data_IF_800939849608
#
_entry.id   IF_800939849608
#
_cell.length_a   1.000
_cell.length_b   1.000
_cell.length_c   1.000
_cell.angle_alpha   90.00
_cell.angle_beta   90.00
_cell.angle_gamma   90.00
#
_symmetry.space_group_name_H-M   'P 1'
#
loop_
_entity.id
_entity.type
_entity.pdbx_description
1 polymer ?
#
# COMPACT_ATOMS: atom_id res chain seq x y z
N UNK A 1 17.14 0.33 -3.60
CA UNK A 1 16.92 -0.52 -2.53
C UNK A 1 18.15 -1.56 -2.40
N UNK A 2 18.46 -1.93 -1.18
CA UNK A 2 19.37 -2.41 -0.54
C UNK A 2 19.50 -4.22 -0.72
N UNK A 3 20.64 -4.52 -1.51
CA UNK A 3 20.76 -6.06 -2.06
C UNK A 3 20.75 -6.91 -0.37
N UNK A 4 20.52 -6.20 0.62
CA UNK A 4 21.36 -7.05 1.83
C UNK A 4 19.74 -7.78 2.37
N UNK A 5 19.93 -8.73 3.30
CA UNK A 5 19.08 -9.44 3.86
C UNK A 5 17.77 -8.64 4.74
N UNK A 6 16.33 -9.12 4.14
CA UNK A 6 15.49 -7.97 4.40
C UNK A 6 15.36 -7.89 6.14
N UNK A 7 16.03 -8.79 7.04
CA UNK A 7 15.85 -9.27 8.10
C UNK A 7 16.95 -8.00 8.74
N UNK A 8 18.08 -7.77 8.48
CA UNK A 8 19.33 -7.16 8.71
C UNK A 8 18.47 -5.30 8.38
N UNK A 9 18.08 -4.94 7.03
CA UNK A 9 17.44 -4.06 6.87
C UNK A 9 16.40 -3.81 8.33
N UNK A 10 15.47 -4.49 8.19
CA UNK A 10 14.34 -4.16 9.28
C UNK A 10 15.10 -4.15 10.42
N UNK A 11 15.92 -4.37 11.36
CA UNK A 11 16.73 -4.20 12.54
C UNK A 11 17.04 -2.98 12.20
N UNK A 12 17.69 -2.01 11.67
CA UNK A 12 18.09 -0.85 11.16
C UNK A 12 17.37 0.13 11.23
N UNK A 13 16.15 -0.01 10.52
CA UNK A 13 14.92 0.76 9.76
C UNK A 13 13.51 0.37 11.10
N UNK A 14 13.45 -0.51 11.80
CA UNK A 14 12.60 -0.39 12.95
C UNK A 14 12.69 0.81 13.87
N UNK A 15 13.76 1.53 14.66
CA UNK A 15 13.51 2.39 15.29
C UNK A 15 13.67 4.01 14.77
N UNK A 16 14.57 3.40 13.29
CA UNK A 16 14.86 5.20 12.83
C UNK A 16 14.80 5.16 11.47
N UNK A 17 13.42 5.29 11.38
CA UNK A 17 13.09 5.51 10.32
C UNK A 17 11.98 6.78 10.15
N UNK A 18 12.15 7.60 8.45
CA UNK A 18 11.79 8.40 8.53
C UNK A 18 9.98 8.61 8.52
N UNK A 19 9.92 7.37 7.67
CA UNK A 19 8.77 7.56 7.67
C UNK A 19 7.59 6.64 8.68
N UNK A 20 8.59 6.76 10.14
CA UNK A 20 8.24 6.17 11.03
C UNK A 20 6.89 7.66 11.80
N UNK A 21 5.23 7.18 12.10
CA UNK A 21 4.95 8.31 12.80
C UNK A 21 4.57 7.18 13.75
N UNK A 22 4.83 8.20 15.11
CA UNK A 22 4.28 7.62 16.51
C UNK A 22 3.22 8.62 17.03
N UNK A 23 1.76 7.73 16.87
CA UNK A 23 1.05 8.76 17.38
C UNK A 23 0.65 7.86 19.14
N UNK A 24 0.29 8.81 20.08
CA UNK A 24 -0.22 8.72 21.11
C UNK A 24 -1.76 8.35 20.81
N UNK A 25 -2.25 7.18 21.27
CA UNK A 25 -3.54 6.71 21.28
C UNK A 25 -4.24 6.87 22.28
N UNK A 26 -5.35 6.76 22.68
CA UNK A 26 -6.28 7.05 23.85
C UNK A 26 -5.51 5.65 25.30
N UNK A 27 -4.92 6.44 25.99
CA UNK A 27 -3.58 5.29 26.84
C UNK A 27 -2.50 5.39 26.48
N UNK A 28 -2.27 3.91 27.34
CA UNK A 28 -0.86 3.32 27.14
C UNK A 28 -0.08 3.17 26.24
N UNK A 29 -1.18 2.59 25.05
CA UNK A 29 -0.24 1.76 23.36
C UNK A 29 -0.25 3.10 22.88
N UNK A 30 1.39 2.96 22.67
CA UNK A 30 1.82 4.02 21.31
C UNK A 30 1.60 3.10 20.34
N UNK A 31 0.34 3.63 19.49
CA UNK A 31 0.55 3.19 17.92
C UNK A 31 1.61 3.63 17.03
N UNK A 32 2.29 2.81 16.26
CA UNK A 32 2.98 3.03 15.33
C UNK A 32 2.75 2.53 13.93
N UNK A 33 2.44 3.56 13.35
CA UNK A 33 2.21 4.02 11.78
C UNK A 33 3.44 4.24 10.76
N UNK A 34 3.45 3.85 9.64
CA UNK A 34 4.50 4.04 8.75
C UNK A 34 3.92 4.64 7.31
N UNK A 35 4.51 5.98 6.87
CA UNK A 35 3.99 6.53 5.92
C UNK A 35 5.13 6.17 4.73
N UNK A 36 5.30 4.61 4.50
CA UNK A 36 5.89 4.39 3.47
C UNK A 36 5.24 3.72 2.14
N UNK A 37 5.45 4.37 0.74
CA UNK A 37 4.39 4.31 -0.44
C UNK A 37 4.28 3.23 -0.63
N UNK A 38 4.91 2.16 -0.02
CA UNK A 38 5.08 0.96 -0.60
C UNK A 38 4.39 -0.11 0.71
N UNK A 39 3.53 0.38 1.12
CA UNK A 39 3.26 -0.39 2.33
C UNK A 39 1.34 -0.18 2.31
N UNK A 40 0.54 -1.65 2.18
CA UNK A 40 -0.53 -1.63 2.54
C UNK A 40 -1.57 -0.92 3.30
N UNK A 41 -0.85 -1.22 4.43
CA UNK A 41 -1.97 -1.05 5.58
C UNK A 41 -1.31 0.21 6.68
N UNK A 42 -0.22 0.77 6.43
CA UNK A 42 0.53 1.76 6.86
C UNK A 42 0.68 1.92 8.16
N UNK A 43 0.73 0.17 8.52
CA UNK A 43 1.95 -0.46 9.62
C UNK A 43 3.07 -0.33 9.72
N UNK A 44 3.77 0.27 10.62
CA UNK A 44 4.96 -0.30 11.11
C UNK A 44 5.34 -1.65 11.77
N UNK A 45 5.62 -2.21 10.97
CA UNK A 45 5.80 -3.88 10.93
C UNK A 45 6.43 -4.29 9.98
N UNK A 46 7.60 -5.46 10.23
CA UNK A 46 8.35 -6.01 9.05
C UNK A 46 7.68 -7.23 7.87
N UNK A 47 6.51 -7.24 7.83
CA UNK A 47 5.40 -7.73 6.83
C UNK A 47 5.04 -6.60 5.68
N UNK A 48 4.74 -6.09 6.49
CA UNK A 48 4.36 -4.73 6.18
C UNK A 48 5.01 -3.66 5.33
N UNK A 49 6.37 -3.68 5.73
CA UNK A 49 7.51 -2.83 5.18
C UNK A 49 8.08 -3.07 3.64
N UNK A 50 7.76 -2.08 3.09
CA UNK A 50 8.45 -1.77 1.57
C UNK A 50 9.37 -1.46 1.71
N UNK A 51 10.56 -1.26 2.40
CA UNK A 51 12.14 -1.22 2.28
C UNK A 51 12.54 -1.99 2.54
N UNK A 52 12.09 -3.19 3.55
CA UNK A 52 12.85 -4.07 3.92
C UNK A 52 12.51 -5.52 3.34
N UNK A 53 11.45 -5.44 2.65
CA UNK A 53 10.81 -7.12 1.60
C UNK A 53 11.33 -6.42 0.32
N UNK A 54 11.79 -8.04 -0.33
CA UNK A 54 12.09 -7.39 -1.79
C UNK A 54 10.82 -8.03 -2.96
N UNK A 55 9.57 -8.44 -2.17
CA UNK A 55 8.60 -8.33 -2.72
C UNK A 55 7.39 -7.75 -2.27
N UNK A 56 6.95 -6.30 -2.87
CA UNK A 56 6.38 -5.10 -1.93
C UNK A 56 4.56 -5.56 -2.93
N UNK A 57 3.42 -5.30 -2.81
CA UNK A 57 2.47 -4.70 -3.49
C UNK A 57 1.86 -3.45 -2.81
N UNK A 58 1.68 -2.85 -3.85
CA UNK A 58 0.87 -0.99 -4.01
C UNK A 58 -0.31 -1.39 -4.24
N UNK A 59 -1.52 -0.53 -3.62
CA UNK A 59 -3.01 -0.02 -4.02
C UNK A 59 -2.69 1.66 -3.81
N UNK A 60 -3.07 2.26 -4.79
CA UNK A 60 -3.10 4.12 -4.95
C UNK A 60 -3.96 4.22 -5.87
N UNK A 61 -4.80 5.20 -5.48
CA UNK A 61 -5.60 6.30 -6.30
C UNK A 61 -4.48 6.95 -7.13
N UNK A 62 -4.95 6.35 -8.60
CA UNK A 62 -3.98 7.20 -9.91
C UNK A 62 -4.88 8.54 -10.32
N UNK A 63 -4.57 9.06 -11.02
CA UNK A 63 -4.97 9.70 -11.96
C UNK A 63 -6.15 9.98 -12.60
N UNK A 64 -7.44 10.65 -12.97
CA UNK A 64 -8.68 10.31 -13.32
C UNK A 64 -9.46 9.32 -13.10
N UNK A 65 -9.35 9.36 -11.51
CA UNK A 65 -10.17 8.29 -11.13
C UNK A 65 -10.25 6.61 -11.25
N UNK A 66 -8.54 6.86 -11.51
CA UNK A 66 -8.29 5.18 -12.10
C UNK A 66 -7.64 4.27 -10.97
N UNK A 67 -7.67 3.18 -10.43
CA UNK A 67 -6.57 3.02 -9.45
C UNK A 67 -5.30 2.35 -9.91
N UNK A 68 -4.16 2.36 -9.12
CA UNK A 68 -2.55 2.66 -9.41
C UNK A 68 -2.23 1.25 -8.50
N UNK A 69 -2.12 -0.42 -9.56
CA UNK A 69 -1.85 -1.53 -8.84
C UNK A 69 -0.61 -1.37 -9.36
N UNK A 70 0.62 -1.47 -8.11
CA UNK A 70 2.00 -1.75 -8.46
C UNK A 70 2.24 -2.97 -8.04
N UNK A 71 3.47 -3.66 -8.07
CA UNK A 71 4.28 -4.43 -7.57
C UNK A 71 5.43 -4.31 -7.94
N UNK A 72 7.02 -5.10 -6.97
CA UNK A 72 8.30 -4.53 -7.33
C UNK A 72 9.04 -5.94 -8.17
N UNK A 73 9.41 -5.55 -8.70
CA UNK A 73 10.57 -6.57 -9.99
C UNK A 73 11.66 -6.83 -8.98
N UNK A 74 11.53 -8.30 -8.56
CA UNK A 74 12.99 -8.52 -7.87
C UNK A 74 14.25 -8.77 -7.98
N UNK A 75 14.28 -8.91 -9.84
CA UNK A 75 15.88 -8.15 -10.37
C UNK A 75 16.37 -7.26 -10.47
N UNK A 76 15.37 -5.90 -10.14
CA UNK A 76 15.54 -4.28 -9.95
C UNK A 76 15.58 -3.98 -9.26
N UNK A 77 16.28 -4.74 -7.97
CA UNK A 77 16.21 -4.06 -6.17
C UNK A 77 16.94 -2.80 -6.33
N UNK A 78 18.39 -3.21 -7.26
CA UNK A 78 19.18 -2.02 -7.11
C UNK A 78 18.90 -0.62 -8.04
N UNK A 79 17.71 -0.71 -8.83
CA UNK A 79 17.30 0.12 -9.72
C UNK A 79 16.46 0.89 -9.35
N UNK A 80 16.14 2.09 -8.48
CA UNK A 80 14.77 2.70 -7.26
C UNK A 80 14.05 2.84 -8.84
N UNK A 81 14.35 3.64 -9.83
CA UNK A 81 13.76 4.42 -11.14
C UNK A 81 12.94 3.29 -11.82
N UNK A 82 13.23 2.03 -12.08
CA UNK A 82 12.44 1.14 -12.63
C UNK A 82 12.17 -0.38 -11.70
N UNK A 83 12.03 0.21 -10.55
CA UNK A 83 11.78 -1.49 -9.64
C UNK A 83 10.17 -1.24 -9.67
N UNK A 84 9.74 -0.84 -9.60
CA UNK A 84 8.04 -0.64 -9.61
C UNK A 84 7.39 -1.34 -11.18
N UNK A 85 6.63 -2.54 -11.37
CA UNK A 85 5.87 -2.43 -12.30
C UNK A 85 4.26 -1.99 -12.20
N UNK A 86 4.15 -0.71 -12.41
CA UNK A 86 2.76 -0.20 -12.38
C UNK A 86 1.79 -0.28 -13.58
N UNK A 87 0.44 -0.60 -12.69
CA UNK A 87 -0.67 -0.97 -13.80
C UNK A 87 -1.67 -0.30 -13.56
N UNK A 88 -2.09 0.66 -14.35
CA UNK A 88 -3.16 1.41 -14.31
C UNK A 88 -5.21 0.73 -14.62
N UNK A 89 -5.68 1.05 -13.47
CA UNK A 89 -6.90 -0.06 -13.72
C UNK A 89 -8.37 0.96 -13.66
N UNK A 90 -8.75 0.99 -14.77
CA UNK A 90 -9.95 1.75 -14.72
C UNK A 90 -11.63 0.64 -15.27
N UNK A 91 -11.20 -0.15 -14.24
CA UNK A 91 -12.52 -1.13 -14.53
C UNK A 91 -13.64 -1.27 -13.56
N UNK A 92 -14.40 -2.09 -13.75
CA UNK A 92 -15.16 -2.43 -12.51
C UNK A 92 -14.47 -3.29 -11.67
N UNK A 93 -15.12 -2.76 -10.41
CA UNK A 93 -14.60 -3.19 -8.90
C UNK A 93 -14.58 -4.83 -8.96
N UNK A 94 -15.28 -5.47 -9.51
CA UNK A 94 -15.40 -6.94 -9.42
C UNK A 94 -14.34 -7.40 -10.49
N UNK A 95 -13.98 -6.77 -11.74
CA UNK A 95 -13.01 -7.25 -12.52
C UNK A 95 -11.78 -6.98 -11.96
N UNK A 96 -11.56 -5.64 -11.02
CA UNK A 96 -10.41 -5.17 -10.21
C UNK A 96 -10.13 -6.24 -8.87
N UNK A 97 -10.60 -6.55 -8.64
CA UNK A 97 -11.10 -7.23 -7.42
C UNK A 97 -10.12 -8.61 -7.59
N UNK A 98 -10.69 -9.49 -9.07
CA UNK A 98 -10.21 -10.64 -9.60
C UNK A 98 -9.00 -10.26 -9.95
N UNK A 99 -8.39 -9.11 -10.95
CA UNK A 99 -7.49 -9.24 -11.05
C UNK A 99 -5.79 -8.73 -10.04
N UNK A 100 -6.37 -8.48 -8.96
CA UNK A 100 -5.90 -8.16 -7.74
C UNK A 100 -5.48 -9.61 -6.92
N UNK A 101 -6.80 -10.10 -6.68
CA UNK A 101 -6.54 -12.18 -6.47
C UNK A 101 -5.59 -12.74 -7.37
N UNK A 102 -5.96 -13.23 -8.66
CA UNK A 102 -5.16 -13.76 -9.61
C UNK A 102 -3.38 -13.02 -9.18
N UNK A 103 -3.10 -11.37 -9.51
CA UNK A 103 -2.03 -10.91 -9.20
C UNK A 103 -0.75 -11.68 -7.57
N UNK A 104 -1.83 -11.65 -6.68
CA UNK A 104 -1.46 -11.38 -5.30
C UNK A 104 -1.28 -12.83 -5.04
N UNK A 105 -2.39 -13.85 -4.90
CA UNK A 105 -2.86 -14.87 -4.41
C UNK A 105 -2.37 -15.96 -5.52
N UNK A 106 -3.12 -16.16 -6.55
CA UNK A 106 -2.94 -17.43 -7.33
C UNK A 106 -1.87 -17.27 -8.18
N UNK A 107 -1.12 -16.03 -8.84
CA UNK A 107 0.28 -16.52 -9.15
C UNK A 107 1.44 -16.80 -8.29
N UNK A 108 0.82 -16.64 -6.78
CA UNK A 108 2.02 -16.95 -5.50
C UNK A 108 2.76 -15.79 -5.37
N UNK A 109 2.41 -14.60 -5.51
CA UNK A 109 3.19 -13.64 -5.26
C UNK A 109 3.99 -13.26 -4.20
N UNK A 110 2.56 -13.12 -3.17
CA UNK A 110 2.51 -12.70 -1.94
C UNK A 110 0.99 -12.96 -1.35
N UNK A 111 0.68 -14.42 -1.39
CA UNK A 111 -0.52 -14.83 -0.99
C UNK A 111 -0.91 -14.30 0.44
N UNK A 112 0.22 -14.10 1.57
CA UNK A 112 -0.04 -13.20 2.79
C UNK A 112 -0.80 -12.09 2.96
N UNK A 113 -0.53 -11.30 1.79
CA UNK A 113 -0.70 -10.23 1.66
C UNK A 113 -2.65 -9.79 0.87
N UNK A 114 -2.66 -11.62 0.26
CA UNK A 114 -4.03 -10.71 -0.65
C UNK A 114 -5.61 -10.09 -0.24
N UNK A 115 -5.86 -10.46 1.36
CA UNK A 115 -6.54 -9.71 2.13
C UNK A 115 -6.65 -8.40 2.61
N UNK A 116 -5.18 -8.20 3.09
CA UNK A 116 -4.96 -6.91 2.79
C UNK A 116 -4.96 -5.87 1.56
N UNK A 117 -4.81 -6.68 0.57
CA UNK A 117 -4.70 -6.25 -0.62
C UNK A 117 -6.50 -5.55 -0.98
N UNK A 118 -7.11 -6.72 -0.84
CA UNK A 118 -8.31 -6.73 -1.44
C UNK A 118 -8.98 -5.53 -0.64
N UNK A 119 -8.93 -5.45 0.94
CA UNK A 119 -9.12 -4.60 1.79
C UNK A 119 -9.06 -2.97 1.54
N UNK A 120 -7.53 -2.60 1.06
CA UNK A 120 -7.07 -1.78 0.71
C UNK A 120 -7.90 -1.10 -0.55
N UNK A 121 -8.33 -1.92 -2.08
CA UNK A 121 -8.76 -1.95 -3.02
C UNK A 121 -10.39 -1.19 -2.83
N UNK A 122 -11.21 -2.05 -1.29
CA UNK A 122 -12.25 -1.32 -1.31
C UNK A 122 -12.53 -0.20 -0.79
N UNK A 123 -11.58 -0.07 -0.10
CA UNK A 123 -11.33 1.50 0.59
C UNK A 123 -10.94 2.54 -0.79
N UNK A 124 -9.67 2.20 -1.37
CA UNK A 124 -9.83 3.51 -2.31
C UNK A 124 -10.93 3.44 -3.20
N UNK A 125 -11.35 2.18 -3.67
CA UNK A 125 -12.41 2.28 -4.70
C UNK A 125 -13.92 3.22 -3.87
N UNK A 126 -14.08 3.05 -2.75
CA UNK A 126 -15.22 4.27 -2.22
C UNK A 126 -14.82 5.61 -1.89
N UNK A 127 -13.33 5.71 -1.91
CA UNK A 127 -13.07 6.89 -1.98
C UNK A 127 -12.96 7.85 -3.31
N UNK A 128 -12.87 6.90 -4.13
CA UNK A 128 -12.50 7.37 -5.43
C UNK A 128 -14.54 7.78 -6.09
N UNK A 129 -15.38 6.99 -5.81
CA UNK A 129 -16.87 6.73 -6.07
C UNK A 129 -17.37 8.32 -5.10
N UNK A 130 -16.85 8.70 -4.02
CA UNK A 130 -17.00 9.68 -2.83
C UNK A 130 -16.63 11.13 -3.97
N UNK A 131 -15.49 10.63 -4.65
CA UNK A 131 -14.65 12.55 -5.33
C UNK A 131 -15.84 12.41 -6.11
N UNK A 132 -15.92 11.45 -7.01
CA UNK A 132 -17.06 11.42 -7.78
C UNK A 132 -18.03 12.26 -7.83
N UNK A 133 -18.98 11.45 -6.60
CA UNK A 133 -20.72 12.09 -6.52
C UNK A 133 -20.53 13.81 -5.08
N UNK A 134 -19.12 14.24 -5.43
CA UNK A 134 -19.23 15.59 -4.93
C UNK A 134 -18.79 15.39 -3.54
N UNK A 135 -18.81 16.66 -3.01
CA UNK A 135 -19.47 16.98 -1.73
C UNK A 135 -20.32 17.97 -1.44
N UNK A 136 -21.71 17.44 -1.07
CA UNK A 136 -22.87 17.79 -0.50
C UNK A 136 -22.35 18.67 0.61
N UNK A 137 -21.71 20.11 -0.03
CA UNK A 137 -21.91 21.30 0.83
C UNK A 137 -23.27 21.05 1.56
N UNK A 138 -22.95 20.12 2.99
CA UNK A 138 -24.42 20.85 4.17
C UNK A 138 -23.47 22.64 4.29
N UNK A 139 -24.56 23.60 3.71
CA UNK A 139 -24.60 24.67 4.24
C UNK A 139 -24.84 24.73 6.13
N UNK A 140 -23.90 24.67 6.36
CA UNK A 140 -24.22 25.21 8.58
C UNK A 140 -24.32 26.84 8.32
N UNK A 141 -25.47 26.77 7.67
CA UNK A 141 -26.35 28.03 7.98
C UNK A 141 -25.48 28.56 9.27
N UNK A 142 -25.01 29.86 10.19
CA UNK A 142 -24.99 30.38 11.04
C UNK A 142 -25.82 31.30 11.65
#
# INVERSE_FOLDING_TARGET
MATVPGQLIWEIVKNNNSYLVKQFGNGTASVRFSKEPNNLCNLHSFKHSGLANKKTVTIQPGKDQSLLFATTKTKKQNKPASLLNKSLMKKEFHRMAKTVSNQVGDNYYRPDLKKAALARLSVVNRSLKVAKSGIKKKNRQA
#
